data_IF_697097642216
#
_entry.id   IF_697097642216
#
_cell.length_a   1.000
_cell.length_b   1.000
_cell.length_c   1.000
_cell.angle_alpha   90.00
_cell.angle_beta   90.00
_cell.angle_gamma   90.00
#
_symmetry.space_group_name_H-M   'P 1'
#
loop_
_entity.id
_entity.type
_entity.pdbx_description
1 polymer ?
#
# COMPACT_ATOMS: atom_id res chain seq x y z
N UNK A 1 -1.09 -2.41 -8.45
CA UNK A 1 -1.68 -2.74 -7.16
C UNK A 1 -1.37 -3.83 -5.97
N UNK A 2 -1.39 -4.48 -6.82
CA UNK A 2 -0.55 -5.82 -6.32
C UNK A 2 0.79 -6.19 -5.96
N UNK A 3 1.12 -5.57 -6.32
CA UNK A 3 2.60 -5.50 -5.73
C UNK A 3 2.92 -4.22 -4.71
N UNK A 4 2.19 -3.54 -4.77
CA UNK A 4 2.22 -3.18 -3.27
C UNK A 4 2.36 -3.48 -1.73
N UNK A 5 1.12 -4.22 -2.15
CA UNK A 5 0.54 -5.55 -0.82
C UNK A 5 2.10 -6.44 -0.43
N UNK A 6 2.18 -6.82 -1.70
CA UNK A 6 3.48 -8.17 -2.06
C UNK A 6 4.52 -7.47 -1.19
N UNK A 7 5.24 -6.44 -1.72
CA UNK A 7 6.48 -5.74 -0.95
C UNK A 7 6.22 -5.43 0.69
N UNK A 8 4.95 -4.79 0.80
CA UNK A 8 4.53 -4.70 2.62
C UNK A 8 4.44 -5.50 3.35
N UNK A 9 4.18 -6.90 2.74
CA UNK A 9 4.26 -8.42 3.86
C UNK A 9 5.75 -8.74 3.24
N UNK A 10 6.13 -8.77 2.48
CA UNK A 10 7.43 -8.93 2.32
C UNK A 10 8.55 -8.44 3.53
N UNK A 11 8.34 -7.13 3.27
CA UNK A 11 8.95 -6.48 4.49
C UNK A 11 8.33 -6.72 5.99
N UNK A 12 7.38 -6.62 6.56
CA UNK A 12 6.87 -7.18 7.54
C UNK A 12 7.39 -8.72 8.18
N UNK A 13 7.58 -9.56 7.40
CA UNK A 13 8.42 -10.52 7.20
C UNK A 13 9.95 -10.55 7.62
N UNK A 14 10.18 -9.48 6.74
CA UNK A 14 11.59 -9.45 6.76
C UNK A 14 12.25 -8.27 8.37
N UNK A 15 10.99 -7.91 8.80
CA UNK A 15 10.95 -7.04 9.94
C UNK A 15 11.09 -7.97 11.20
N UNK A 16 10.21 -8.83 10.87
CA UNK A 16 10.18 -9.63 12.01
C UNK A 16 11.47 -10.96 12.01
N UNK A 17 12.05 -11.08 11.08
CA UNK A 17 13.01 -11.91 11.36
C UNK A 17 14.43 -11.02 11.33
N UNK A 18 14.71 -10.21 11.17
CA UNK A 18 15.71 -9.06 11.35
C UNK A 18 15.48 -8.31 12.40
N UNK A 19 14.55 -7.61 12.73
CA UNK A 19 14.77 -6.69 14.00
C UNK A 19 13.77 -7.15 14.79
N UNK A 20 13.71 -8.07 14.61
CA UNK A 20 12.45 -8.68 15.93
C UNK A 20 11.55 -7.66 15.93
N UNK A 21 10.61 -7.02 15.18
CA UNK A 21 9.60 -5.89 15.37
C UNK A 21 8.65 -6.52 14.76
N UNK A 22 7.46 -6.71 15.34
CA UNK A 22 6.11 -6.73 14.99
C UNK A 22 5.23 -5.75 14.87
N UNK A 23 5.09 -5.19 13.87
CA UNK A 23 4.00 -4.14 13.15
C UNK A 23 2.70 -5.04 13.38
N UNK A 24 1.81 -4.10 13.95
CA UNK A 24 -0.01 -4.42 14.02
C UNK A 24 -0.02 -4.62 12.42
N UNK A 25 -1.30 -5.33 12.35
CA UNK A 25 -1.72 -5.91 11.05
C UNK A 25 -2.34 -4.87 10.50
N UNK A 26 -3.09 -3.69 11.64
CA UNK A 26 -3.90 -2.51 11.38
C UNK A 26 -2.74 -1.42 10.64
N UNK A 27 -1.90 -1.57 11.34
CA UNK A 27 -0.80 -0.62 11.05
C UNK A 27 -0.05 -0.58 9.53
N UNK A 28 -0.10 -2.12 9.50
CA UNK A 28 0.37 -2.48 7.72
C UNK A 28 -0.62 -1.94 6.97
N UNK A 29 -1.81 -2.33 7.03
CA UNK A 29 -3.16 -2.13 6.05
C UNK A 29 -3.06 -0.38 6.15
N UNK A 30 -3.04 0.11 7.05
CA UNK A 30 -3.04 2.13 6.58
C UNK A 30 -1.76 2.37 6.07
N UNK A 31 -0.62 1.60 5.94
CA UNK A 31 0.57 2.00 5.49
C UNK A 31 -0.13 1.43 3.84
N UNK A 32 -0.79 0.17 3.78
CA UNK A 32 -0.39 -0.04 2.19
C UNK A 32 -1.94 0.39 1.43
N UNK A 33 -2.29 1.17 2.38
CA UNK A 33 -3.53 2.36 1.71
C UNK A 33 -3.48 3.63 1.79
N UNK A 34 -2.36 3.78 2.51
CA UNK A 34 -1.77 4.93 2.37
C UNK A 34 -1.02 5.74 0.91
N UNK A 35 0.10 4.22 0.62
CA UNK A 35 0.84 4.21 -0.17
C UNK A 35 -0.01 3.94 -1.57
N UNK A 36 -0.96 2.93 -1.61
CA UNK A 36 -1.92 2.87 -3.14
C UNK A 36 -2.70 4.46 -3.10
N UNK A 37 -3.02 5.41 -2.40
CA UNK A 37 -3.68 6.22 -2.35
C UNK A 37 -2.69 7.48 -3.27
N UNK A 38 -1.47 7.36 -2.70
CA UNK A 38 -0.12 8.20 -3.00
C UNK A 38 0.05 7.87 -4.34
N UNK A 39 0.00 6.24 -4.93
CA UNK A 39 0.35 6.09 -6.23
C UNK A 39 -0.84 6.39 -7.42
N UNK A 40 -1.92 6.64 -6.66
CA UNK A 40 -2.81 6.47 -7.26
C UNK A 40 -3.25 8.18 -8.14
N UNK A 41 -3.25 8.83 -6.59
CA UNK A 41 -2.78 10.45 -6.56
C UNK A 41 -2.01 10.75 -7.52
N UNK A 42 -0.78 10.47 -7.52
CA UNK A 42 0.07 10.73 -8.51
C UNK A 42 0.04 10.54 -10.40
N UNK A 43 -0.83 9.23 -10.05
CA UNK A 43 -1.12 9.39 -11.76
C UNK A 43 -2.28 9.51 -11.98
N UNK A 44 -2.86 10.88 -11.29
CA UNK A 44 -4.39 10.86 -11.69
C UNK A 44 -4.87 11.17 -13.07
N UNK A 45 -3.52 12.05 -13.46
CA UNK A 45 -3.55 12.49 -15.14
C UNK A 45 -3.96 11.15 -16.33
N UNK A 46 -3.53 9.87 -15.63
CA UNK A 46 -4.05 9.05 -16.75
C UNK A 46 -4.81 8.40 -17.01
N UNK A 47 -5.80 8.33 -17.84
CA UNK A 47 -7.29 7.67 -18.07
C UNK A 47 -7.37 6.58 -17.26
N UNK A 48 -6.50 5.68 -17.24
CA UNK A 48 -6.38 4.14 -16.38
C UNK A 48 -6.57 4.35 -15.00
N UNK A 49 -6.17 5.48 -14.22
CA UNK A 49 -6.07 5.66 -13.00
C UNK A 49 -7.41 6.40 -12.33
N UNK A 50 -8.47 6.98 -13.63
CA UNK A 50 -9.51 7.66 -13.06
C UNK A 50 -10.10 6.70 -12.02
N UNK A 51 -11.18 5.48 -12.36
CA UNK A 51 -11.80 4.61 -12.15
C UNK A 51 -11.07 4.32 -10.73
N UNK A 52 -9.78 3.73 -10.65
CA UNK A 52 -8.90 3.37 -9.32
C UNK A 52 -9.71 4.28 -8.67
N UNK A 53 -9.12 6.05 -8.90
CA UNK A 53 -9.49 6.94 -8.17
C UNK A 53 -10.70 7.13 -7.38
N UNK A 54 -12.08 6.71 -7.97
CA UNK A 54 -13.25 6.51 -7.91
C UNK A 54 -13.44 5.54 -6.82
N UNK A 55 -12.77 4.49 -6.71
CA UNK A 55 -13.00 3.37 -5.81
C UNK A 55 -12.31 3.51 -5.13
N UNK A 56 -11.24 4.41 -4.90
CA UNK A 56 -10.30 4.24 -3.37
C UNK A 56 -10.72 5.24 -2.75
N UNK A 57 -10.29 6.81 -3.80
CA UNK A 57 -10.60 8.20 -3.12
C UNK A 57 -11.68 8.69 -2.65
N UNK A 58 -12.79 8.42 -3.22
CA UNK A 58 -13.90 9.39 -3.63
C UNK A 58 -15.08 8.45 -2.36
#
# INVERSE_FOLDING_TARGET
TTQVVIFHLWKQRNNLIHNHISLSVASIFHCIDKELRNIISARKGRKQFRSLMSMWLI
#
